data_IF_908775354556
#
_entry.id   IF_908775354556
#
_cell.length_a   1.000
_cell.length_b   1.000
_cell.length_c   1.000
_cell.angle_alpha   90.00
_cell.angle_beta   90.00
_cell.angle_gamma   90.00
#
_symmetry.space_group_name_H-M   'P 1'
#
loop_
_entity.id
_entity.type
_entity.pdbx_description
1 polymer ?
#
# COMPACT_ATOMS: atom_id res chain seq x y z
N UNK A 1 3.63 -13.35 -9.77
CA UNK A 1 3.02 -13.97 -9.13
C UNK A 1 1.75 -13.06 -7.84
N UNK A 2 1.04 -13.15 -7.45
CA UNK A 2 0.04 -12.43 -6.90
C UNK A 2 0.88 -12.61 -5.09
N UNK A 3 0.77 -11.10 -4.95
CA UNK A 3 1.14 -11.86 -3.41
C UNK A 3 0.14 -11.73 -2.40
N UNK A 4 0.42 -12.56 -1.67
CA UNK A 4 -1.15 -12.55 -0.46
C UNK A 4 -1.07 -11.24 -0.09
N UNK A 5 -2.38 -10.80 -0.73
CA UNK A 5 -2.64 -9.63 0.27
C UNK A 5 -2.71 -9.17 1.73
N UNK A 6 -2.88 -10.54 2.65
CA UNK A 6 -3.12 -9.95 4.10
C UNK A 6 -1.18 -9.51 4.54
N UNK A 7 -0.74 -10.77 4.00
CA UNK A 7 0.98 -10.61 4.20
C UNK A 7 1.79 -9.41 3.50
N UNK A 8 1.14 -8.41 2.34
CA UNK A 8 1.29 -7.27 1.44
C UNK A 8 1.12 -5.72 2.90
N UNK A 9 -0.43 -6.14 3.22
CA UNK A 9 -1.32 -5.43 4.38
C UNK A 9 -0.36 -5.35 5.59
N UNK A 10 0.07 -6.70 6.25
CA UNK A 10 1.03 -6.24 7.43
C UNK A 10 2.53 -5.62 7.18
N UNK A 11 3.14 -6.36 6.14
CA UNK A 11 4.60 -5.00 5.88
C UNK A 11 4.32 -4.26 5.33
N UNK A 12 3.03 -3.23 4.72
CA UNK A 12 2.90 -2.15 4.67
C UNK A 12 2.45 -1.23 5.77
N UNK A 13 1.33 -1.97 6.79
CA UNK A 13 1.59 -1.68 8.04
C UNK A 13 2.98 -1.65 8.81
N UNK A 14 3.67 -2.19 8.90
CA UNK A 14 4.83 -2.20 9.46
C UNK A 14 5.88 -1.16 9.30
N UNK A 15 5.75 -0.71 7.52
CA UNK A 15 6.28 0.19 6.97
C UNK A 15 6.16 1.49 7.98
N UNK A 16 4.37 2.12 7.34
CA UNK A 16 4.01 2.99 7.79
C UNK A 16 3.81 3.42 9.37
N UNK A 17 4.10 1.78 10.49
CA UNK A 17 4.55 2.58 11.70
C UNK A 17 6.30 2.93 12.05
N UNK A 18 7.01 2.35 11.38
CA UNK A 18 8.57 2.66 11.46
C UNK A 18 8.39 4.03 10.68
N UNK A 19 7.97 4.55 9.71
CA UNK A 19 8.09 6.06 9.50
C UNK A 19 7.24 6.63 10.17
N UNK A 20 6.16 6.69 11.36
CA UNK A 20 5.99 7.16 12.39
C UNK A 20 6.62 7.53 13.47
N UNK A 21 6.86 6.38 13.86
CA UNK A 21 7.20 5.63 15.14
C UNK A 21 6.04 5.75 15.99
N UNK A 22 5.89 4.93 15.64
CA UNK A 22 4.48 4.20 15.85
C UNK A 22 4.93 3.00 16.70
N UNK A 23 3.86 2.83 17.85
CA UNK A 23 3.88 1.57 18.47
C UNK A 23 2.29 0.56 17.89
N UNK A 24 2.96 -0.81 18.07
CA UNK A 24 0.87 -1.48 18.25
C UNK A 24 -0.34 -0.58 19.01
N UNK A 25 0.54 -0.19 20.36
CA UNK A 25 -0.87 0.46 21.03
C UNK A 25 -1.05 1.89 20.47
N UNK A 26 0.04 2.36 20.20
CA UNK A 26 -0.54 3.82 19.50
C UNK A 26 -1.04 3.99 18.29
N UNK A 27 -1.22 2.90 17.05
CA UNK A 27 -1.77 2.29 16.43
C UNK A 27 -3.04 2.12 16.29
N UNK A 28 -3.41 0.79 17.77
CA UNK A 28 -4.30 0.00 18.62
C UNK A 28 -5.39 1.74 18.28
N UNK A 29 -5.04 1.82 19.09
CA UNK A 29 -5.85 3.51 19.74
C UNK A 29 -6.15 4.31 18.94
N UNK A 30 -5.31 4.94 17.80
CA UNK A 30 -5.86 5.36 17.07
C UNK A 30 -6.50 4.76 16.16
N UNK A 31 -6.68 3.91 15.87
CA UNK A 31 -7.59 2.90 14.49
C UNK A 31 -9.07 2.32 15.25
N UNK A 32 -8.93 2.87 16.64
CA UNK A 32 -9.84 2.25 17.07
C UNK A 32 -10.17 0.97 17.27
N UNK A 33 -9.24 -0.01 17.50
CA UNK A 33 -9.03 -1.89 16.85
C UNK A 33 -8.38 -2.46 18.47
N UNK A 34 -8.77 -2.90 18.65
CA UNK A 34 -8.16 -3.63 19.81
C UNK A 34 -6.44 -4.23 19.42
N UNK A 35 -5.58 -3.82 20.19
CA UNK A 35 -4.14 -4.26 20.59
C UNK A 35 -4.40 -5.57 19.59
N UNK A 36 -4.49 -6.75 20.30
CA UNK A 36 -4.85 -7.81 19.33
C UNK A 36 -4.91 -8.23 18.22
N UNK A 37 -5.76 -7.12 17.71
CA UNK A 37 -6.43 -7.36 16.20
C UNK A 37 -4.75 -7.19 15.35
N UNK A 38 -4.33 -5.59 15.75
CA UNK A 38 -3.64 -4.96 15.19
C UNK A 38 -1.61 -5.92 15.45
N UNK A 39 -1.84 -7.11 16.57
CA UNK A 39 -0.43 -7.90 16.91
C UNK A 39 -1.06 -9.50 16.26
N UNK A 40 -1.87 -9.31 16.02
CA UNK A 40 -2.47 -10.84 14.58
C UNK A 40 -1.99 -10.59 13.66
N UNK A 41 -2.09 -9.36 12.80
CA UNK A 41 -1.89 -8.90 11.60
C UNK A 41 -0.31 -8.86 11.93
N UNK A 42 0.61 -8.05 12.78
CA UNK A 42 2.13 -8.38 12.77
C UNK A 42 2.37 -9.93 12.85
N UNK A 43 1.87 -10.68 12.94
CA UNK A 43 2.07 -12.08 13.16
C UNK A 43 1.70 -12.67 12.38
N UNK A 44 0.93 -12.60 11.46
CA UNK A 44 0.11 -12.94 9.84
C UNK A 44 0.90 -13.97 9.83
N UNK A 45 2.49 -14.40 9.42
CA UNK A 45 2.67 -15.48 8.81
C UNK A 45 3.01 -16.70 9.51
N UNK A 46 2.85 -16.39 11.08
CA UNK A 46 2.88 -17.64 12.00
C UNK A 46 1.12 -18.14 12.43
N UNK A 47 0.05 -17.12 12.35
CA UNK A 47 -1.05 -17.48 12.83
C UNK A 47 -2.00 -17.56 11.55
N UNK A 48 -1.97 -17.26 10.47
CA UNK A 48 -2.53 -17.00 9.54
C UNK A 48 -3.74 -16.60 9.92
N UNK A 49 -3.93 -15.85 10.20
CA UNK A 49 -4.99 -15.09 10.84
C UNK A 49 -5.52 -13.59 9.73
N UNK A 50 -6.62 -13.80 9.01
CA UNK A 50 -6.90 -12.56 8.32
C UNK A 50 -7.87 -11.45 9.02
N UNK A 51 -7.11 -10.23 8.88
CA UNK A 51 -7.95 -9.02 9.72
C UNK A 51 -9.60 -9.22 9.16
N UNK A 52 -10.57 -8.00 9.73
CA UNK A 52 -11.91 -8.44 9.41
C UNK A 52 -11.61 -6.79 7.92
N UNK A 53 -12.35 -6.75 7.19
CA UNK A 53 -12.38 -5.76 6.43
C UNK A 53 -12.65 -4.18 7.18
N UNK A 54 -13.57 -4.17 8.67
CA UNK A 54 -13.65 -3.01 9.29
C UNK A 54 -12.24 -2.86 9.97
N UNK A 55 -11.27 -3.76 9.95
CA UNK A 55 -9.95 -3.37 10.50
C UNK A 55 -9.38 -2.94 9.79
N UNK A 56 -9.05 -3.01 8.30
CA UNK A 56 -8.17 -2.69 7.38
C UNK A 56 -8.77 -1.21 6.89
N UNK A 57 -10.06 -0.93 6.84
CA UNK A 57 -10.71 0.67 6.75
C UNK A 57 -10.43 1.42 8.05
N UNK A 58 -10.14 0.87 9.30
CA UNK A 58 -10.17 1.33 10.35
C UNK A 58 -8.35 2.04 10.53
N UNK A 59 -7.62 0.39 10.33
CA UNK A 59 -6.51 0.94 10.32
C UNK A 59 -6.24 1.73 9.05
N UNK A 60 -6.36 2.24 7.34
CA UNK A 60 -5.93 3.07 6.78
C UNK A 60 -6.47 4.52 7.21
N UNK A 61 -7.53 4.77 7.85
CA UNK A 61 -8.16 5.65 8.46
C UNK A 61 -7.14 6.31 9.45
N UNK A 62 -6.81 5.36 9.97
CA UNK A 62 -5.58 6.15 11.31
C UNK A 62 -4.36 6.15 10.18
N UNK A 63 -3.99 6.19 9.26
CA UNK A 63 -2.77 6.72 8.25
C UNK A 63 -3.12 7.69 7.10
N UNK A 64 -4.27 7.99 7.45
CA UNK A 64 -5.47 8.59 5.95
C UNK A 64 -5.13 8.32 4.66
N UNK A 65 -5.33 7.15 4.58
CA UNK A 65 -5.13 6.04 3.42
C UNK A 65 -6.48 5.60 2.96
N UNK A 66 -6.62 4.88 1.72
CA UNK A 66 -7.84 4.45 1.20
C UNK A 66 -7.38 2.75 1.71
N UNK A 67 -8.29 1.61 2.14
CA UNK A 67 -7.92 0.64 2.08
C UNK A 67 -7.29 0.17 1.22
N UNK A 68 -7.41 0.14 -0.39
CA UNK A 68 -7.06 -0.80 -1.21
C UNK A 68 -5.34 -0.53 -0.93
N UNK A 69 -5.09 0.71 -0.56
CA UNK A 69 -3.37 1.34 -1.07
C UNK A 69 -2.57 0.23 0.26
N UNK A 70 -2.89 0.11 1.42
CA UNK A 70 -2.53 -0.94 2.06
C UNK A 70 -2.15 -1.98 1.52
N UNK A 71 -3.31 -2.44 0.74
CA UNK A 71 -3.18 -3.94 0.29
C UNK A 71 -1.88 -3.81 -1.36
N UNK A 72 -2.06 -2.70 -1.88
CA UNK A 72 -0.93 -2.40 -3.18
C UNK A 72 0.57 -3.04 -2.54
N UNK A 73 0.92 -3.86 -3.78
CA UNK A 73 2.53 -5.05 -3.22
C UNK A 73 3.25 -3.65 -4.14
N UNK A 74 4.31 -4.10 -3.14
CA UNK A 74 5.72 -2.92 -3.67
C UNK A 74 5.15 -1.20 -3.84
N UNK A 75 4.57 -1.10 -2.75
CA UNK A 75 4.62 0.84 -3.45
C UNK A 75 5.67 1.00 -2.33
N UNK A 76 6.58 2.41 -3.28
CA UNK A 76 7.02 2.78 -2.28
C UNK A 76 6.70 3.93 -0.89
N UNK A 77 7.56 3.95 0.13
CA UNK A 77 6.92 4.68 1.50
C UNK A 77 6.54 5.99 1.10
N UNK A 78 6.97 6.65 -0.16
CA UNK A 78 6.90 8.03 -0.58
C UNK A 78 5.38 8.42 -0.97
N UNK A 79 4.82 7.04 -1.82
CA UNK A 79 3.66 6.83 -2.04
C UNK A 79 2.42 6.78 -1.20
N UNK A 80 2.87 6.32 0.09
CA UNK A 80 2.00 6.17 1.22
C UNK A 80 1.92 7.72 1.78
N UNK A 81 3.05 8.35 1.75
CA UNK A 81 3.15 9.80 2.29
C UNK A 81 2.56 10.76 1.34
N UNK A 82 0.81 10.99 1.19
CA UNK A 82 -0.09 11.96 0.92
C UNK A 82 -0.74 10.99 -0.29
N UNK A 83 -1.59 12.15 -1.25
CA UNK A 83 -2.80 11.96 -1.82
C UNK A 83 -2.68 11.73 -3.26
N UNK A 84 -1.47 11.34 -3.90
CA UNK A 84 -0.70 11.31 -4.97
C UNK A 84 -0.99 10.45 -5.68
N UNK A 85 -1.19 9.10 -5.59
CA UNK A 85 -1.45 8.11 -6.16
C UNK A 85 -2.91 7.81 -5.93
N UNK A 86 -3.26 8.22 -4.52
CA UNK A 86 -4.99 8.37 -5.20
C UNK A 86 -5.53 9.17 -5.83
N UNK A 87 -5.27 10.44 -6.01
CA UNK A 87 -5.51 11.01 -6.87
C UNK A 87 -5.38 10.78 -8.51
N UNK A 88 -3.93 10.34 -8.56
CA UNK A 88 -3.44 9.33 -9.96
C UNK A 88 -4.92 8.50 -10.34
N UNK A 89 -5.29 7.78 -9.69
CA UNK A 89 -6.47 6.75 -9.85
C UNK A 89 -7.66 7.32 -10.09
N UNK A 90 -8.17 8.20 -9.29
CA UNK A 90 -9.39 8.68 -8.96
C UNK A 90 -9.45 9.47 -10.06
N UNK A 91 -8.62 10.47 -10.92
CA UNK A 91 -8.37 11.27 -12.37
C UNK A 91 -8.22 9.79 -13.37
N UNK A 92 -7.31 8.72 -13.42
CA UNK A 92 -7.60 7.95 -14.72
C UNK A 92 -9.16 7.22 -14.31
N UNK A 93 -9.90 6.86 -13.62
CA UNK A 93 -11.53 6.67 -13.79
C UNK A 93 -12.33 7.69 -14.38
N UNK A 94 -11.94 8.81 -14.29
CA UNK A 94 -12.52 9.95 -14.54
C UNK A 94 -12.22 10.63 -16.46
N UNK A 95 -11.13 9.59 -16.77
CA UNK A 95 -11.02 9.98 -18.11
C UNK A 95 -11.98 9.46 -19.04
N UNK A 96 -11.67 9.78 -20.60
CA UNK A 96 -12.58 9.13 -21.68
C UNK A 96 -11.48 8.47 -21.82
N UNK A 97 -11.71 7.38 -22.88
CA UNK A 97 -10.99 6.39 -22.99
C UNK A 97 -9.87 6.67 -23.44
N UNK A 98 -9.93 7.97 -24.47
CA UNK A 98 -8.42 8.65 -25.41
C UNK A 98 -7.30 9.09 -24.08
N UNK A 99 -8.18 9.56 -22.98
CA UNK A 99 -7.34 9.98 -22.24
C UNK A 99 -6.54 8.95 -21.50
N UNK A 100 -7.33 7.89 -20.90
CA UNK A 100 -6.55 6.39 -20.27
C UNK A 100 -5.27 5.72 -21.45
N UNK A 101 -6.09 5.81 -22.39
CA UNK A 101 -4.83 5.18 -23.38
C UNK A 101 -3.57 6.13 -23.68
N UNK A 102 -3.53 7.68 -23.46
CA UNK A 102 -2.85 8.35 -23.32
C UNK A 102 -2.10 8.21 -22.20
N UNK A 103 -2.56 8.15 -20.35
CA UNK A 103 -1.80 7.74 -19.49
C UNK A 103 -0.91 6.66 -19.55
N UNK A 104 -2.08 5.42 -19.95
CA UNK A 104 -0.93 3.95 -20.35
C UNK A 104 0.29 3.86 -20.72
N UNK A 105 -0.12 4.61 -22.30
CA UNK A 105 0.95 5.40 -23.13
C UNK A 105 2.29 5.29 -22.36
N UNK A 106 2.11 7.07 -21.67
CA UNK A 106 2.87 7.42 -20.97
C UNK A 106 3.96 6.44 -20.23
N UNK A 107 3.14 6.04 -19.08
CA UNK A 107 3.40 5.08 -18.30
C UNK A 107 4.25 4.04 -18.52
N UNK A 108 4.00 3.06 -19.45
CA UNK A 108 4.73 2.29 -20.17
C UNK A 108 5.93 2.63 -20.66
N UNK A 109 6.10 4.05 -21.42
CA UNK A 109 7.59 4.46 -21.94
C UNK A 109 7.95 4.39 -20.91
N UNK A 110 7.88 5.48 -19.87
CA UNK A 110 8.70 5.54 -18.58
C UNK A 110 9.20 4.55 -18.01
N UNK A 111 8.27 2.87 -18.10
CA UNK A 111 8.77 1.81 -17.47
C UNK A 111 9.82 1.04 -17.81
N UNK A 112 9.84 1.35 -19.23
CA UNK A 112 10.72 0.85 -20.50
C UNK A 112 11.84 1.24 -20.16
N UNK A 113 11.93 2.86 -20.33
CA UNK A 113 13.13 3.66 -20.02
C UNK A 113 14.18 3.40 -19.06
N UNK A 114 13.26 3.38 -17.76
CA UNK A 114 13.79 3.07 -16.17
C UNK A 114 14.66 1.86 -16.11
N UNK A 115 13.81 0.93 -17.15
CA UNK A 115 14.31 -0.95 -16.79
C UNK A 115 15.63 -1.03 -17.93
N UNK A 116 15.77 0.01 -18.99
CA UNK A 116 17.01 0.37 -20.12
C UNK A 116 18.10 1.41 -19.54
N UNK A 117 18.02 2.02 -18.57
CA UNK A 117 18.96 2.38 -17.63
C UNK A 117 19.57 1.74 -16.51
N UNK A 118 18.86 0.36 -16.12
CA UNK A 118 19.62 -0.45 -15.11
C UNK A 118 20.83 -1.64 -15.87
N UNK A 119 21.85 -1.07 -15.43
CA UNK A 119 23.34 -2.15 -16.04
C UNK A 119 22.65 -3.31 -15.95
N UNK A 120 22.70 -4.21 -16.90
CA UNK A 120 23.08 -5.73 -16.30
C UNK A 120 24.10 -5.63 -15.39
N UNK A 121 23.09 -6.13 -13.98
CA UNK A 121 24.31 -6.86 -13.06
C UNK A 121 25.34 -7.50 -13.47
N UNK A 122 26.72 -7.01 -13.34
CA UNK A 122 27.47 -8.46 -13.58
C UNK A 122 27.70 -9.21 -12.54
N UNK A 123 27.55 -10.69 -12.91
CA UNK A 123 27.18 -11.94 -12.05
C UNK A 123 28.58 -12.12 -11.12
#
# INVERSE_FOLDING_TARGET
MQKDPVLTLASTVRLLMAERKDTQVSLSQRAGVSQRAISDLMNYEALRKSPTMRTVEAIGRAFDLPPWVLMAPDLPVELLRGSRLTRLVENYCRLPEEGRQSVERVAESEARYAASLRPARTA
#
